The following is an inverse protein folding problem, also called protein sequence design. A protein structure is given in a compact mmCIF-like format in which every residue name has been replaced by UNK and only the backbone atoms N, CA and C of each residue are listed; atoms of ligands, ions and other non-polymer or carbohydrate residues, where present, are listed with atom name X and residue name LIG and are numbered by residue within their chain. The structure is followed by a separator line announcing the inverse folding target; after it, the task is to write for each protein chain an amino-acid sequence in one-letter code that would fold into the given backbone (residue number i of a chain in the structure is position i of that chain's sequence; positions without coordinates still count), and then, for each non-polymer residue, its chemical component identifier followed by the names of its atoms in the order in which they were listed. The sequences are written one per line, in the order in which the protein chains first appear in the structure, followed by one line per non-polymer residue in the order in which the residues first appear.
data_IF_875563594935
#
_entry.id   IF_875563594935
#
_cell.length_a   1.000
_cell.length_b   1.000
_cell.length_c   1.000
_cell.angle_alpha   90.00
_cell.angle_beta   90.00
_cell.angle_gamma   90.00
#
_symmetry.space_group_name_H-M   'P 1'
#
loop_
_entity.id
_entity.type
_entity.pdbx_description
1 polymer ?
#
# COMPACT_ATOMS: atom_id res chain seq x y z
N UNK A 1 -11.85 -35.52 23.68
CA UNK A 1 -11.38 -34.71 22.38
C UNK A 1 -12.05 -33.70 22.63
N UNK A 2 -11.03 -32.37 22.88
CA UNK A 2 -11.41 -30.70 22.71
C UNK A 2 -11.37 -30.84 21.38
N UNK A 3 -12.35 -30.21 20.63
CA UNK A 3 -12.89 -29.74 19.11
C UNK A 3 -12.38 -28.31 19.34
N UNK A 4 -10.97 -28.38 19.04
CA UNK A 4 -10.12 -26.73 18.94
C UNK A 4 -11.17 -25.85 17.95
N UNK A 5 -11.99 -25.81 17.71
CA UNK A 5 -13.22 -24.71 17.28
C UNK A 5 -11.92 -23.26 17.26
N UNK A 6 -11.58 -23.15 16.02
CA UNK A 6 -11.07 -22.28 15.76
C UNK A 6 -11.88 -21.12 15.27
N UNK A 7 -12.29 -20.10 16.24
CA UNK A 7 -13.04 -18.78 15.88
C UNK A 7 -12.51 -18.46 15.15
N UNK A 8 -13.68 -18.73 13.94
CA UNK A 8 -14.05 -18.13 12.58
C UNK A 8 -13.69 -16.29 12.50
N UNK A 9 -12.73 -15.79 11.51
CA UNK A 9 -12.61 -14.33 11.66
C UNK A 9 -13.36 -13.81 10.91
N UNK A 10 -14.72 -13.02 11.33
CA UNK A 10 -15.92 -11.87 10.93
C UNK A 10 -15.72 -10.74 10.86
N UNK A 11 -16.17 -9.97 9.68
CA UNK A 11 -15.38 -8.72 9.09
C UNK A 11 -16.15 -7.58 10.00
N UNK A 12 -16.96 -7.66 11.32
CA UNK A 12 -16.68 -6.44 12.73
C UNK A 12 -15.69 -6.90 13.34
N UNK A 13 -14.61 -7.71 13.01
CA UNK A 13 -13.57 -7.27 14.04
C UNK A 13 -12.55 -6.53 13.52
N UNK A 14 -13.18 -5.99 12.01
CA UNK A 14 -12.29 -5.02 11.46
C UNK A 14 -12.66 -3.86 11.50
N UNK A 15 -11.94 -2.53 10.80
CA UNK A 15 -12.27 -1.11 10.98
C UNK A 15 -12.94 -0.83 9.79
N UNK A 16 -12.06 -1.66 8.69
CA UNK A 16 -12.58 -1.50 7.34
C UNK A 16 -12.36 -2.44 6.34
N UNK A 17 -12.21 -3.96 6.98
CA UNK A 17 -12.12 -4.88 6.20
C UNK A 17 -13.60 -5.59 5.68
N UNK A 18 -14.42 -5.74 4.92
CA UNK A 18 -15.64 -6.27 4.01
C UNK A 18 -15.31 -8.07 4.27
N UNK A 19 -16.49 -8.34 4.12
CA UNK A 19 -16.57 -9.90 4.53
C UNK A 19 -15.91 -10.95 2.73
N UNK A 20 -15.82 -10.27 1.95
CA UNK A 20 -15.22 -11.11 1.28
C UNK A 20 -13.45 -11.17 0.91
N UNK A 21 -13.44 -9.78 1.52
CA UNK A 21 -11.46 -9.70 1.68
C UNK A 21 -10.95 -10.34 2.76
N UNK A 22 -12.11 -10.54 4.10
CA UNK A 22 -11.79 -11.53 5.21
C UNK A 22 -11.55 -12.74 4.34
N UNK A 23 -12.87 -13.55 3.74
CA UNK A 23 -12.59 -14.70 3.10
C UNK A 23 -11.47 -15.13 2.36
N UNK A 24 -10.89 -14.02 1.60
CA UNK A 24 -10.07 -13.80 0.64
C UNK A 24 -9.80 -12.88 0.22
N UNK A 25 -8.10 -12.87 1.00
CA UNK A 25 -7.20 -11.66 1.58
C UNK A 25 -6.83 -11.25 0.04
N UNK A 26 -6.55 -11.78 -0.83
CA UNK A 26 -5.90 -12.05 -2.57
C UNK A 26 -6.70 -10.66 -2.85
N UNK A 27 -7.83 -11.08 -2.37
CA UNK A 27 -8.92 -9.66 -3.91
C UNK A 27 -8.35 -8.32 -2.96
N UNK A 28 -8.11 -8.32 -2.41
CA UNK A 28 -7.69 -7.00 -1.54
C UNK A 28 -6.01 -6.82 -2.30
N UNK A 29 -5.10 -7.85 -1.76
CA UNK A 29 -4.15 -7.88 -2.42
C UNK A 29 -3.64 -7.43 -3.74
N UNK A 30 -4.52 -8.00 -4.52
CA UNK A 30 -4.69 -7.61 -5.94
C UNK A 30 -5.18 -6.56 -6.73
N UNK A 31 -5.92 -6.17 -5.99
CA UNK A 31 -6.64 -4.77 -6.26
C UNK A 31 -6.17 -3.34 -5.78
N UNK A 32 -4.92 -3.35 -4.80
CA UNK A 32 -4.35 -2.39 -4.39
C UNK A 32 -2.75 -2.48 -5.45
N UNK A 33 -2.20 -3.56 -5.20
CA UNK A 33 -0.69 -3.62 -6.10
C UNK A 33 -0.95 -3.63 -7.71
N UNK A 34 -2.11 -3.92 -8.23
CA UNK A 34 -3.01 -3.77 -9.46
C UNK A 34 -3.05 -2.21 -10.07
N UNK A 35 -3.87 -1.49 -8.99
CA UNK A 35 -4.80 -0.86 -9.27
C UNK A 35 -4.69 0.43 -8.49
N UNK A 36 -4.24 0.50 -7.86
CA UNK A 36 -4.11 1.36 -7.18
C UNK A 36 -2.54 1.99 -7.09
N UNK A 37 -1.63 1.29 -6.28
CA UNK A 37 -0.22 1.58 -6.83
C UNK A 37 0.82 1.11 -6.63
N UNK A 38 1.95 1.40 -6.68
CA UNK A 38 3.32 0.19 -6.48
C UNK A 38 3.74 0.32 -5.50
N UNK A 39 4.41 -0.84 -4.81
CA UNK A 39 5.30 -1.12 -3.77
C UNK A 39 6.25 -0.14 -3.31
N UNK A 40 6.76 0.91 -4.43
CA UNK A 40 7.81 2.20 -3.88
C UNK A 40 6.76 3.21 -3.89
N UNK A 41 5.70 3.61 -4.31
CA UNK A 41 5.11 5.18 -4.31
C UNK A 41 4.38 4.70 -2.98
N UNK A 42 4.10 3.31 -2.60
CA UNK A 42 3.63 2.68 -1.23
C UNK A 42 4.24 3.05 -0.05
N UNK A 43 5.90 2.81 -0.17
CA UNK A 43 6.75 3.03 0.94
C UNK A 43 6.96 4.58 0.65
N UNK A 44 6.80 5.24 -0.15
CA UNK A 44 7.28 6.73 -0.16
C UNK A 44 5.98 7.27 1.29
N UNK A 45 4.44 6.83 0.71
CA UNK A 45 3.70 7.42 1.29
C UNK A 45 3.50 6.82 2.79
N UNK A 46 3.98 5.37 3.37
CA UNK A 46 4.35 5.05 4.50
C UNK A 46 5.20 6.03 5.20
N UNK A 47 6.49 6.41 4.52
CA UNK A 47 7.21 7.21 4.95
C UNK A 47 6.98 9.15 5.14
N UNK A 48 6.28 9.30 4.44
CA UNK A 48 5.42 10.92 4.70
C UNK A 48 4.99 11.19 5.88
N UNK A 49 3.76 9.76 5.93
CA UNK A 49 2.64 9.94 7.04
C UNK A 49 3.40 9.34 8.54
N UNK A 50 4.63 9.10 8.40
CA UNK A 50 5.57 8.35 9.28
C UNK A 50 6.10 9.60 9.75
N UNK A 51 6.60 10.27 9.12
CA UNK A 51 7.05 11.42 9.47
C UNK A 51 6.52 12.31 10.19
N UNK A 52 5.29 12.86 9.07
CA UNK A 52 4.38 13.85 9.57
C UNK A 52 3.60 13.53 10.74
N UNK A 53 3.39 12.42 10.97
CA UNK A 53 3.23 12.13 12.45
C UNK A 53 3.95 12.41 14.01
N UNK A 54 5.26 12.13 13.49
CA UNK A 54 6.26 12.28 14.28
C UNK A 54 7.14 13.94 14.31
N UNK A 55 6.91 14.70 13.42
CA UNK A 55 7.15 16.09 12.89
C UNK A 55 6.54 16.78 12.29
N UNK A 56 4.95 17.18 13.70
CA UNK A 56 4.03 17.87 12.86
C UNK A 56 4.61 19.21 12.58
N UNK A 57 5.72 19.59 13.13
CA UNK A 57 6.42 21.06 12.27
C UNK A 57 6.70 20.75 11.20
N UNK A 58 6.75 19.81 10.87
CA UNK A 58 7.50 19.90 9.19
C UNK A 58 6.09 19.19 8.18
N UNK A 59 4.78 18.87 8.86
CA UNK A 59 3.38 18.56 7.89
C UNK A 59 2.79 19.83 7.42
N UNK A 60 2.51 19.20 6.03
CA UNK A 60 1.32 20.43 6.08
C UNK A 60 0.17 19.90 6.93
N UNK A 61 -0.76 20.77 7.49
CA UNK A 61 -1.70 20.20 7.85
C UNK A 61 -2.74 20.45 7.43
N UNK A 62 -2.92 21.25 6.40
CA UNK A 62 -3.85 21.17 5.19
C UNK A 62 -4.52 19.91 4.22
N UNK A 63 -3.16 19.03 3.95
CA UNK A 63 -3.01 17.85 3.72
C UNK A 63 -4.29 16.85 3.84
N UNK A 64 -5.18 16.99 3.11
CA UNK A 64 -6.46 16.11 3.32
C UNK A 64 -6.41 14.70 3.54
N UNK A 65 -4.88 13.76 2.73
CA UNK A 65 -4.25 13.10 1.81
C UNK A 65 -4.09 11.90 3.60
N UNK A 66 -3.67 12.69 4.49
CA UNK A 66 -3.46 11.72 5.75
C UNK A 66 -3.87 11.09 6.10
N UNK A 67 -5.53 11.38 6.08
CA UNK A 67 -6.47 10.13 6.12
C UNK A 67 -6.67 9.24 5.57
N UNK A 68 -6.51 9.67 4.24
CA UNK A 68 -7.05 8.60 3.29
C UNK A 68 -5.41 7.41 3.39
N UNK A 69 -4.42 8.02 3.07
CA UNK A 69 -2.80 6.83 3.62
C UNK A 69 -3.15 6.34 5.13
N UNK A 70 -4.01 6.42 6.28
CA UNK A 70 -3.96 6.30 7.38
C UNK A 70 -5.07 4.86 7.29
N UNK A 71 -5.96 5.42 6.71
CA UNK A 71 -7.07 4.87 6.47
C UNK A 71 -6.06 3.21 5.46
N UNK A 72 -5.31 3.11 4.77
CA UNK A 72 -4.98 2.41 3.53
C UNK A 72 -3.82 1.62 4.70
N UNK A 73 -3.38 2.31 5.45
CA UNK A 73 -2.22 1.23 6.43
C UNK A 73 -2.73 0.51 7.39
N UNK A 74 -4.19 1.05 7.73
CA UNK A 74 -4.92 0.23 8.67
C UNK A 74 -5.53 -0.86 7.76
N UNK A 75 -5.65 -0.87 6.56
CA UNK A 75 -6.38 -2.26 5.78
C UNK A 75 -5.35 -3.22 5.50
N UNK A 76 -3.92 -2.52 5.01
CA UNK A 76 -3.02 -3.59 4.94
C UNK A 76 -2.70 -4.28 6.09
N UNK A 77 -2.87 -3.70 7.32
CA UNK A 77 -2.11 -4.52 8.80
C UNK A 77 -3.21 -5.75 8.56
N UNK A 78 -4.96 -4.97 8.58
CA UNK A 78 -5.77 -6.08 8.85
C UNK A 78 -5.89 -6.80 7.89
N UNK A 79 -5.45 -6.76 6.57
CA UNK A 79 -5.17 -8.11 5.54
C UNK A 79 -4.37 -8.98 6.08
N UNK A 80 -2.86 -8.39 6.85
CA UNK A 80 -1.79 -8.87 7.05
C UNK A 80 -2.25 -9.75 8.34
N UNK A 81 -3.42 -9.45 8.81
CA UNK A 81 -3.73 -10.02 9.88
C UNK A 81 -4.86 -11.42 9.74
N UNK A 82 -5.47 -11.04 8.66
CA UNK A 82 -6.34 -12.08 8.62
C UNK A 82 -5.23 -13.35 7.88
N UNK A 83 -4.38 -12.91 6.92
CA UNK A 83 -3.47 -13.61 6.70
C UNK A 83 -2.44 -14.67 7.86
N UNK A 84 -1.75 -13.79 8.71
CA UNK A 84 -1.68 -14.41 9.99
C UNK A 84 -1.87 -15.35 10.75
N UNK A 85 -3.53 -15.04 10.60
CA UNK A 85 -4.53 -15.91 11.04
C UNK A 85 -5.20 -17.29 10.40
N UNK A 86 -5.64 -17.07 9.11
CA UNK A 86 -5.69 -18.13 7.99
C UNK A 86 -4.25 -18.82 7.91
N UNK A 87 -3.22 -19.05 7.65
CA UNK A 87 -2.40 -19.52 7.11
C UNK A 87 -1.48 -19.98 9.03
N UNK A 88 -1.88 -19.81 9.66
CA UNK A 88 -1.43 -20.22 11.50
C UNK A 88 -0.53 -19.52 11.26
N UNK A 89 0.54 -18.54 11.11
CA UNK A 89 1.89 -18.28 11.17
C UNK A 89 1.75 -17.99 12.57
N UNK A 90 3.18 -18.28 13.58
CA UNK A 90 3.52 -18.42 14.68
C UNK A 90 3.89 -17.07 14.95
N UNK A 91 3.91 -17.18 16.11
CA UNK A 91 4.82 -15.46 16.86
C UNK A 91 6.00 -16.35 16.91
N UNK A 92 7.03 -15.03 16.79
CA UNK A 92 8.44 -15.21 17.19
C UNK A 92 8.49 -14.65 18.47
N UNK A 93 9.69 -14.80 18.72
CA UNK A 93 10.25 -14.19 20.28
C UNK A 93 11.12 -13.20 19.90
N UNK A 94 12.09 -12.61 18.98
CA UNK A 94 12.82 -11.53 18.31
C UNK A 94 12.17 -11.22 16.80
N UNK A 95 11.21 -10.49 17.64
CA UNK A 95 10.30 -9.53 15.98
C UNK A 95 11.24 -8.44 15.59
N UNK A 96 12.32 -7.88 16.15
CA UNK A 96 13.17 -6.96 15.27
C UNK A 96 14.33 -7.60 14.99
N UNK A 97 14.79 -8.89 14.90
CA UNK A 97 15.75 -9.72 14.30
C UNK A 97 15.18 -9.24 12.42
N UNK A 98 15.61 -9.03 11.96
CA UNK A 98 15.51 -8.36 10.73
C UNK A 98 16.52 -9.47 9.79
N UNK A 99 17.86 -8.72 10.01
CA UNK A 99 18.86 -9.60 9.43
C UNK A 99 19.75 -11.13 10.01
N UNK A 100 19.51 -11.83 9.32
CA UNK A 100 20.21 -13.46 9.70
C UNK A 100 21.37 -13.91 8.87
N UNK A 101 21.57 -12.69 8.07
CA UNK A 101 23.10 -13.60 7.28
C UNK A 101 23.13 -12.26 6.25
N UNK A 102 24.73 -12.23 6.00
CA UNK A 102 25.64 -10.95 5.24
C UNK A 102 24.79 -10.54 3.67
N UNK A 103 23.86 -11.57 3.59
CA UNK A 103 23.05 -11.41 2.10
C UNK A 103 22.10 -10.58 2.49
N UNK A 104 21.16 -10.29 3.57
CA UNK A 104 20.07 -10.21 3.97
C UNK A 104 20.80 -8.64 4.17
N UNK A 105 21.63 -8.58 4.30
CA UNK A 105 21.97 -7.04 4.62
C UNK A 105 21.77 -6.65 3.39
N UNK A 106 23.24 -7.23 2.31
CA UNK A 106 23.27 -6.68 0.89
C UNK A 106 22.21 -6.76 -0.14
N UNK A 107 20.67 -7.49 0.02
CA UNK A 107 19.49 -7.47 -0.20
C UNK A 107 18.90 -5.88 -0.27
N UNK A 108 18.74 -5.70 1.80
CA UNK A 108 18.69 -4.53 2.13
C UNK A 108 19.23 -3.31 1.76
N UNK A 109 20.39 -3.21 1.41
CA UNK A 109 20.67 -1.73 1.45
C UNK A 109 21.13 -1.79 -0.36
N UNK A 110 21.32 -2.88 -1.23
CA UNK A 110 21.41 -2.38 -2.75
C UNK A 110 20.45 -2.73 -3.72
N UNK A 111 19.42 -3.64 -3.04
CA UNK A 111 18.36 -4.27 -3.85
C UNK A 111 17.17 -4.12 -3.60
N UNK A 112 16.98 -3.26 -2.35
CA UNK A 112 15.79 -2.45 -1.94
C UNK A 112 14.90 -4.11 -1.54
N UNK A 113 15.37 -5.00 -0.97
CA UNK A 113 14.53 -6.41 -1.02
C UNK A 113 14.94 -7.09 0.67
N UNK A 114 13.66 -7.06 1.20
CA UNK A 114 13.63 -7.74 2.01
C UNK A 114 13.40 -9.27 2.50
N UNK A 115 14.65 -9.70 2.73
CA UNK A 115 15.09 -11.13 2.74
C UNK A 115 15.70 -11.69 3.74
N UNK A 116 15.52 -12.95 4.19
CA UNK A 116 15.15 -13.42 5.56
C UNK A 116 16.38 -15.14 4.66
N UNK A 117 17.19 -15.28 5.48
CA UNK A 117 18.03 -15.93 5.24
C UNK A 117 18.95 -16.04 3.08
N UNK A 118 18.89 -15.15 2.62
CA UNK A 118 18.75 -14.79 1.46
C UNK A 118 17.96 -14.73 0.77
N UNK A 119 16.57 -14.69 1.30
CA UNK A 119 15.33 -15.27 0.05
C UNK A 119 14.21 -14.83 0.92
N UNK A 120 13.13 -14.07 0.10
CA UNK A 120 11.98 -13.58 0.30
C UNK A 120 11.59 -14.45 1.46
N UNK A 121 10.36 -13.58 2.34
CA UNK A 121 10.12 -14.64 3.09
C UNK A 121 8.52 -13.38 4.16
N UNK A 122 8.05 -13.24 3.42
CA UNK A 122 6.73 -12.51 3.38
C UNK A 122 6.11 -13.36 4.61
N UNK A 123 5.76 -14.23 5.01
CA UNK A 123 5.27 -15.07 6.24
C UNK A 123 6.11 -14.73 7.14
N UNK A 124 7.50 -14.35 7.46
CA UNK A 124 8.31 -14.44 8.36
C UNK A 124 7.98 -13.29 8.46
N UNK A 125 8.01 -12.26 7.91
CA UNK A 125 7.95 -10.99 8.16
C UNK A 125 6.45 -10.46 8.75
N UNK A 126 4.99 -11.15 7.89
CA UNK A 126 4.25 -10.93 8.95
C UNK A 126 3.91 -11.53 10.47
N UNK A 127 4.99 -12.45 10.33
CA UNK A 127 5.14 -13.12 11.64
C UNK A 127 5.65 -12.22 13.17
N UNK A 128 6.81 -11.59 12.35
CA UNK A 128 7.44 -10.20 13.33
C UNK A 128 6.80 -9.03 13.45
N UNK A 129 5.89 -9.06 12.45
CA UNK A 129 5.20 -7.69 12.60
C UNK A 129 3.91 -7.60 13.72
N UNK A 130 3.15 -9.10 13.68
CA UNK A 130 2.26 -9.51 14.86
C UNK A 130 2.89 -10.32 16.40
N UNK A 131 4.25 -10.02 15.97
CA UNK A 131 5.08 -10.76 17.30
C UNK A 131 5.62 -9.41 17.90
N UNK A 132 5.90 -8.08 17.76
CA UNK A 132 6.19 -7.10 17.90
C UNK A 132 4.88 -6.69 18.81
N UNK A 133 3.95 -6.31 17.72
CA UNK A 133 2.50 -6.06 18.40
C UNK A 133 1.17 -6.43 18.26
N UNK A 134 0.37 -6.58 18.76
CA UNK A 134 -1.54 -7.16 18.12
C UNK A 134 -2.00 -6.04 17.53
N UNK A 135 -2.72 -6.86 16.69
CA UNK A 135 -3.95 -5.81 15.83
C UNK A 135 -4.39 -4.85 16.82
N UNK A 136 -4.57 -4.95 17.93
CA UNK A 136 -5.61 -4.02 18.34
C UNK A 136 -4.13 -2.25 19.14
N UNK A 137 -2.97 -3.10 18.95
CA UNK A 137 -1.68 -1.71 19.40
C UNK A 137 -1.70 -1.11 18.44
N UNK A 138 -1.61 -2.38 17.36
CA UNK A 138 -1.39 -1.00 15.53
C UNK A 138 -2.71 -0.26 15.69
N UNK A 139 -3.54 -0.54 16.24
CA UNK A 139 -4.75 0.57 15.99
C UNK A 139 -4.48 1.64 16.88
N UNK A 140 -3.91 1.17 17.97
CA UNK A 140 -3.85 2.76 19.04
C UNK A 140 -2.33 3.10 18.22
N UNK A 141 -1.66 2.56 18.05
CA UNK A 141 -0.34 3.54 17.25
C UNK A 141 -0.78 3.98 15.50
N UNK A 142 -1.87 3.54 14.90
CA UNK A 142 -2.18 4.42 14.33
C UNK A 142 -2.57 5.61 14.56
N UNK A 143 -3.53 5.18 15.56
CA UNK A 143 -4.88 6.73 16.30
C UNK A 143 -3.68 8.00 16.61
N UNK A 144 -2.80 7.33 17.30
CA UNK A 144 -1.72 8.13 17.85
C UNK A 144 -1.11 8.86 17.00
N UNK A 145 -0.48 8.21 16.26
CA UNK A 145 -0.27 9.00 14.58
C UNK A 145 -0.49 9.82 14.01
N UNK A 146 -1.91 9.35 13.78
CA UNK A 146 -3.13 10.63 13.15
C UNK A 146 -3.07 12.00 14.43
N UNK A 147 -3.91 11.58 15.30
CA UNK A 147 -3.39 12.65 16.41
C UNK A 147 -2.39 13.04 16.22
N UNK A 148 -1.50 12.97 16.74
CA UNK A 148 0.10 13.45 16.64
C UNK A 148 0.28 14.45 15.81
N UNK A 149 0.03 14.08 14.27
CA UNK A 149 0.03 14.95 13.14
C UNK A 149 -1.32 16.05 13.39
N UNK A 150 -2.45 16.00 13.94
CA UNK A 150 -3.18 17.03 14.25
C UNK A 150 -2.90 17.98 15.22
N UNK A 151 -1.38 18.63 16.02
CA UNK A 151 -1.44 19.18 17.12
C UNK A 151 0.23 19.97 16.98
N UNK A 152 0.05 20.88 17.44
CA UNK A 152 0.35 21.94 17.05
C UNK A 152 2.17 21.58 17.70
N UNK A 153 2.61 21.23 18.51
CA UNK A 153 3.52 21.06 18.78
C UNK A 153 4.03 19.65 19.24
N UNK A 154 5.23 19.50 18.88
CA UNK A 154 6.17 17.83 19.69
C UNK A 154 6.91 17.86 20.56
N UNK A 155 6.12 17.02 21.56
CA UNK A 155 7.53 16.30 21.73
C UNK A 155 7.79 14.75 21.57
N UNK A 156 8.75 14.97 20.27
CA UNK A 156 9.06 13.75 19.51
C UNK A 156 9.56 12.45 20.67
N UNK A 157 10.66 13.15 21.20
CA UNK A 157 11.09 12.30 22.15
C UNK A 157 10.23 11.68 23.11
N UNK A 158 9.17 12.03 23.98
CA UNK A 158 8.95 11.80 25.18
C UNK A 158 7.59 10.57 24.48
N UNK A 159 7.02 10.15 23.21
CA UNK A 159 6.54 9.71 22.73
C UNK A 159 6.36 8.69 22.13
N UNK A 160 7.36 8.37 21.02
CA UNK A 160 7.36 7.60 20.56
C UNK A 160 9.28 6.73 20.39
N UNK A 161 10.04 8.01 20.54
CA UNK A 161 11.52 7.84 20.96
C UNK A 161 11.75 6.95 19.96
N UNK A 162 13.09 5.83 20.48
CA UNK A 162 13.51 5.04 19.31
C UNK A 162 12.64 4.39 18.81
N UNK A 163 11.31 3.86 19.46
CA UNK A 163 10.04 3.04 18.44
C UNK A 163 9.93 3.32 17.51
N UNK A 164 9.98 4.67 16.96
CA UNK A 164 9.52 4.60 15.83
C UNK A 164 10.32 4.60 14.47
N UNK A 165 11.25 4.25 14.83
CA UNK A 165 12.27 3.57 14.21
C UNK A 165 11.72 2.24 13.90
N UNK A 166 11.54 1.17 14.55
CA UNK A 166 10.39 0.01 14.35
C UNK A 166 9.37 -0.33 13.84
N UNK A 167 8.69 1.42 14.15
CA UNK A 167 7.01 1.36 13.53
C UNK A 167 7.02 1.60 11.96
N UNK A 168 8.18 2.11 11.84
CA UNK A 168 8.77 2.74 10.55
C UNK A 168 8.89 1.25 9.42
N UNK A 169 10.40 0.48 10.38
CA UNK A 169 10.29 -0.28 9.33
C UNK A 169 9.68 -1.59 8.89
N UNK A 170 8.89 -2.06 10.67
CA UNK A 170 7.69 -3.18 10.18
C UNK A 170 6.73 -2.30 9.38
N UNK A 171 6.12 -1.17 9.05
CA UNK A 171 5.39 -0.99 8.08
C UNK A 171 5.64 -1.10 7.02
N UNK A 172 6.76 -1.08 6.28
CA UNK A 172 7.27 -0.89 5.04
C UNK A 172 7.65 -2.36 5.26
N UNK A 173 8.20 -2.70 5.78
CA UNK A 173 8.57 -4.63 5.38
C UNK A 173 6.80 -5.06 5.38
N UNK A 174 6.08 -4.71 5.90
CA UNK A 174 4.89 -5.68 6.08
C UNK A 174 4.14 -5.22 4.23
N UNK A 175 4.38 -3.57 4.04
CA UNK A 175 4.14 -3.57 2.41
C UNK A 175 4.67 -4.26 1.82
N UNK A 176 6.00 -4.68 1.65
CA UNK A 176 7.14 -5.40 0.73
C UNK A 176 6.63 -7.02 1.05
N UNK A 177 6.35 -7.28 2.23
CA UNK A 177 5.73 -8.54 2.61
C UNK A 177 4.06 -9.41 1.55
N UNK A 178 3.34 -7.84 1.78
CA UNK A 178 2.29 -8.02 1.27
C UNK A 178 2.36 -7.70 -0.59
N UNK A 179 2.95 -7.05 -1.53
CA UNK A 179 4.09 -7.17 -2.43
C UNK A 179 4.41 -8.31 -3.04
N UNK A 180 5.04 -9.10 -2.55
CA UNK A 180 5.93 -10.46 -3.16
C UNK A 180 4.96 -11.06 -2.94
N UNK A 181 3.68 -11.48 -2.23
CA UNK A 181 2.51 -12.08 -1.77
C UNK A 181 1.82 -11.61 -3.08
N UNK A 182 1.86 -10.48 -3.51
CA UNK A 182 0.94 -10.58 -4.37
C UNK A 182 1.86 -11.25 -5.79
N UNK A 183 3.24 -10.62 -5.87
CA UNK A 183 4.02 -11.31 -6.88
C UNK A 183 3.51 -12.85 -7.05
N UNK A 184 3.97 -13.65 -6.15
CA UNK A 184 3.83 -14.86 -5.86
C UNK A 184 2.40 -15.45 -6.66
N UNK A 185 1.53 -14.79 -6.74
CA UNK A 185 -0.21 -14.72 -6.38
C UNK A 185 -0.57 -16.32 -6.03
N UNK A 186 -0.35 -16.29 -4.92
CA UNK A 186 -0.97 -17.23 -4.26
C UNK A 186 -0.17 -17.04 -2.37
N UNK A 187 -1.19 -17.49 -1.54
CA UNK A 187 -1.02 -17.58 0.01
C UNK A 187 -0.53 -19.20 0.30
N UNK A 188 0.22 -19.23 0.74
CA UNK A 188 0.67 -21.32 1.56
C UNK A 188 -0.34 -21.02 2.50
N UNK A 189 -1.01 -21.38 2.31
CA UNK A 189 -2.18 -22.11 4.08
C UNK A 189 -1.52 -23.54 3.87
N UNK A 190 -1.10 -23.25 5.56
CA UNK A 190 -0.70 -24.89 6.61
C UNK A 190 -1.76 -25.66 6.44
N UNK A 191 -1.95 -26.50 5.28
CA UNK A 191 -2.81 -28.09 5.89
C UNK A 191 -2.17 -28.68 6.89
N UNK A 192 -3.24 -29.08 7.69
CA UNK A 192 -2.87 -29.73 9.18
C UNK A 192 -2.33 -31.58 8.63
N UNK A 193 -1.19 -32.03 9.02
CA UNK A 193 -0.83 -33.37 8.36
C UNK A 193 -1.52 -34.91 7.80
N UNK A 194 -2.75 -34.11 8.79
CA UNK A 194 -3.60 -35.52 8.37
C UNK A 194 -4.52 -34.98 7.33
N UNK A 195 -4.56 -34.31 6.44
CA UNK A 195 -4.63 -33.89 5.21
C UNK A 195 -4.26 -34.15 3.97
N UNK A 196 -4.18 -34.87 3.39
CA UNK A 196 -3.74 -35.48 2.36
C UNK A 196 -4.39 -34.95 1.33
N UNK A 197 -3.50 -33.68 0.63
CA UNK A 197 -4.07 -33.03 -0.41
C UNK A 197 -3.84 -34.10 -1.55
N UNK A 198 -5.01 -35.14 -2.12
CA UNK A 198 -5.01 -35.54 -3.20
C UNK A 198 -4.22 -34.00 -4.64
N UNK A 199 -3.74 -34.45 -5.15
CA UNK A 199 -3.09 -33.19 -6.19
C UNK A 199 -4.64 -33.68 -7.65
N UNK A 200 -5.15 -31.95 -7.17
CA UNK A 200 -6.13 -31.70 -8.21
C UNK A 200 -5.37 -32.49 -9.42
N UNK A 201 -6.40 -32.74 -10.16
CA UNK A 201 -6.38 -33.73 -11.67
C UNK A 201 -6.08 -32.51 -12.69
N UNK A 202 -5.30 -32.09 -13.41
CA UNK A 202 -5.36 -31.31 -14.08
C UNK A 202 -6.02 -30.65 -14.70
N UNK A 203 -6.74 -29.20 -14.47
CA UNK A 203 -8.11 -28.89 -14.99
C UNK A 203 -7.08 -28.33 -16.08
N UNK A 204 -7.50 -28.35 -17.15
CA UNK A 204 -7.45 -27.76 -19.03
C UNK A 204 -8.46 -26.80 -18.50
N UNK A 205 -8.14 -25.51 -18.59
CA UNK A 205 -8.73 -24.05 -19.15
C UNK A 205 -10.40 -24.16 -19.30
N UNK A 206 -10.68 -23.32 -18.35
CA UNK A 206 -12.25 -22.21 -18.34
C UNK A 206 -12.77 -22.64 -17.12
N UNK A 207 -12.35 -22.36 -15.70
CA UNK A 207 -13.31 -21.78 -14.77
C UNK A 207 -14.08 -20.73 -15.27
N UNK A 208 -15.49 -20.79 -15.81
CA UNK A 208 -16.12 -19.76 -15.70
C UNK A 208 -16.66 -19.09 -14.74
N UNK A 209 -16.24 -17.80 -14.24
CA UNK A 209 -16.42 -16.85 -13.28
C UNK A 209 -18.12 -17.00 -13.15
N UNK A 210 -18.10 -17.23 -12.11
CA UNK A 210 -19.65 -17.21 -11.53
C UNK A 210 -20.29 -15.83 -12.18
N UNK A 211 -21.47 -16.10 -12.70
CA UNK A 211 -22.33 -14.78 -13.47
C UNK A 211 -21.95 -13.32 -12.79
N UNK A 212 -22.11 -13.54 -11.02
CA UNK A 212 -22.24 -12.82 -10.59
C UNK A 212 -20.48 -11.83 -10.49
N UNK A 213 -19.58 -12.88 -10.88
CA UNK A 213 -17.87 -12.35 -11.09
C UNK A 213 -17.57 -11.66 -12.08
N UNK A 214 -18.28 -12.00 -13.55
CA UNK A 214 -18.39 -11.30 -14.47
C UNK A 214 -18.79 -10.46 -14.65
N UNK A 215 -20.18 -9.96 -13.82
CA UNK A 215 -20.73 -8.45 -14.07
C UNK A 215 -19.69 -7.32 -13.10
N UNK A 216 -19.60 -8.03 -12.31
CA UNK A 216 -18.50 -7.45 -11.44
C UNK A 216 -17.27 -6.43 -12.01
N UNK A 217 -16.58 -7.70 -13.18
CA UNK A 217 -15.30 -7.63 -13.47
C UNK A 217 -15.75 -6.67 -15.06
N UNK A 218 -16.94 -6.64 -15.34
CA UNK A 218 -17.56 -6.27 -16.74
C UNK A 218 -17.47 -4.44 -16.38
N UNK A 219 -18.54 -4.93 -14.67
CA UNK A 219 -19.10 -3.46 -14.31
C UNK A 219 -17.61 -1.94 -13.96
N UNK A 220 -16.65 -2.97 -13.59
CA UNK A 220 -15.23 -2.10 -13.50
C UNK A 220 -14.94 -1.76 -14.29
N UNK A 221 -14.45 -2.78 -15.53
CA UNK A 221 -13.62 -2.49 -16.78
C UNK A 221 -14.53 -1.12 -17.52
N UNK A 222 -15.67 -1.22 -17.81
CA UNK A 222 -16.67 -0.53 -18.21
C UNK A 222 -16.34 1.05 -17.41
N UNK A 223 -16.42 1.44 -15.96
CA UNK A 223 -16.26 2.76 -15.11
C UNK A 223 -14.72 3.00 -15.57
N UNK A 224 -13.89 2.15 -15.79
CA UNK A 224 -12.63 2.64 -16.06
C UNK A 224 -12.19 2.92 -17.04
N UNK A 225 -12.91 2.55 -18.42
CA UNK A 225 -13.10 2.99 -19.59
C UNK A 225 -13.46 4.23 -19.97
N UNK A 226 -14.85 4.16 -19.17
CA UNK A 226 -15.14 5.89 -19.51
C UNK A 226 -14.31 6.86 -18.54
N UNK A 227 -13.66 6.54 -17.91
CA UNK A 227 -12.96 7.39 -16.73
C UNK A 227 -11.65 7.63 -18.10
N UNK A 228 -10.98 6.18 -18.23
CA UNK A 228 -9.75 6.88 -19.43
C UNK A 228 -10.18 7.78 -20.21
N UNK A 229 -11.55 7.75 -20.68
CA UNK A 229 -11.91 8.50 -21.80
C UNK A 229 -12.48 10.01 -21.97
N UNK A 230 -12.99 10.05 -20.14
CA UNK A 230 -12.87 11.42 -19.90
C UNK A 230 -11.39 12.36 -19.47
N UNK A 231 -10.91 11.04 -18.93
CA UNK A 231 -9.47 11.67 -18.64
C UNK A 231 -8.78 12.29 -20.36
N UNK A 232 -8.57 11.55 -21.15
CA UNK A 232 -8.46 11.88 -22.42
C UNK A 232 -9.36 13.28 -23.35
N UNK A 233 -10.60 13.40 -22.98
CA UNK A 233 -10.93 14.23 -23.19
C UNK A 233 -10.66 15.68 -22.60
N UNK A 234 -10.40 15.54 -21.74
CA UNK A 234 -9.67 16.69 -20.31
C UNK A 234 -8.30 16.90 -21.05
N UNK A 235 -7.39 16.25 -20.68
CA UNK A 235 -6.38 16.27 -21.71
C UNK A 235 -5.90 17.06 -23.22
N UNK A 236 -6.80 16.35 -23.79
CA UNK A 236 -7.26 17.16 -25.42
C UNK A 236 -7.39 18.73 -25.20
N UNK A 237 -8.66 18.83 -24.10
CA UNK A 237 -8.79 20.34 -24.23
C UNK A 237 -7.74 21.25 -23.49
N UNK A 238 -7.17 20.65 -22.31
CA UNK A 238 -5.82 21.63 -22.07
C UNK A 238 -4.98 21.95 -22.98
N UNK A 239 -4.38 21.01 -24.07
CA UNK A 239 -3.77 20.98 -25.27
C UNK A 239 -4.13 21.69 -25.87
N UNK A 240 -5.18 22.26 -26.08
CA UNK A 240 -6.13 23.08 -27.43
C UNK A 240 -6.14 24.72 -26.74
N UNK A 241 -6.78 24.50 -25.35
CA UNK A 241 -6.62 26.05 -24.56
C UNK A 241 -5.00 26.34 -24.68
N UNK A 242 -3.84 25.85 -24.58
CA UNK A 242 -2.69 26.07 -24.77
C UNK A 242 -2.17 26.37 -25.96
N UNK A 243 -2.72 25.77 -26.84
CA UNK A 243 -2.55 26.70 -28.02
C UNK A 243 -2.93 27.61 -28.20
N UNK A 244 -4.23 27.74 -28.57
CA UNK A 244 -4.36 28.98 -28.52
C UNK A 244 -4.28 29.88 -27.84
N UNK A 245 -3.67 30.17 -26.31
CA UNK A 245 -2.77 30.75 -25.49
C UNK A 245 -1.56 31.48 -26.27
N UNK A 246 -0.57 30.47 -26.86
CA UNK A 246 0.72 30.70 -27.48
C UNK A 246 0.40 31.38 -28.68
N UNK A 247 -0.45 31.01 -29.63
CA UNK A 247 -1.07 31.73 -30.88
C UNK A 247 -1.48 32.95 -30.47
N UNK A 248 -2.43 33.86 -29.40
CA UNK A 248 -2.86 34.74 -29.10
C UNK A 248 -1.15 35.94 -28.69
N UNK A 249 -0.19 34.95 -27.81
CA UNK A 249 1.16 35.58 -27.45
C UNK A 249 2.09 35.87 -29.00
N UNK A 250 1.88 34.76 -29.78
CA UNK A 250 2.33 35.36 -31.05
C UNK A 250 2.10 36.18 -32.19
N UNK A 251 1.01 36.17 -31.77
CA UNK A 251 0.17 37.86 -32.69
C UNK A 251 0.47 39.02 -31.86
N UNK A 252 0.51 39.20 -30.71
CA UNK A 252 0.69 40.40 -29.89
C UNK A 252 2.53 40.72 -29.87
N UNK A 253 3.47 39.42 -30.25
CA UNK A 253 5.33 40.03 -30.37
C UNK A 253 5.21 40.55 -31.33
N UNK A 254 4.27 40.53 -32.62
CA UNK A 254 4.72 41.04 -34.25
C UNK A 254 4.56 42.72 -34.41
N UNK A 255 4.54 43.10 -33.53
CA UNK A 255 4.53 45.09 -33.42
C UNK A 255 5.64 45.81 -32.75
N UNK A 256 6.92 45.34 -32.79
CA UNK A 256 7.97 46.24 -33.01
C UNK A 256 9.22 45.88 -34.41
N UNK A 257 8.86 46.68 -35.15
CA UNK A 257 9.76 46.70 -36.82
C UNK A 257 10.23 48.25 -36.10
N UNK A 258 11.59 48.38 -36.18
CA UNK A 258 12.59 49.51 -36.74
C UNK A 258 12.16 50.45 -37.47
N UNK A 259 12.80 51.57 -37.03
CA UNK A 259 13.38 53.12 -37.41
C UNK A 259 14.26 53.37 -36.86
N UNK A 260 15.21 53.28 -36.83
CA UNK A 260 16.48 53.87 -38.22
C UNK A 260 16.80 55.17 -37.55
N UNK A 261 18.29 54.83 -37.58
CA UNK A 261 19.47 56.41 -37.42
C UNK A 261 19.09 57.56 -38.10
N UNK A 262 19.20 59.09 -37.78
CA UNK A 262 20.04 59.97 -38.15
C UNK A 262 19.84 60.81 -39.96
N UNK A 263 19.14 62.01 -39.16
CA UNK A 263 20.40 63.09 -40.15
C UNK A 263 19.38 64.33 -40.13
N UNK A 264 20.39 65.15 -39.68
CA UNK A 264 20.47 67.01 -39.72
C UNK A 264 19.33 67.45 -40.54
N UNK A 265 19.34 68.44 -39.96
CA UNK A 265 19.45 70.24 -40.40
C UNK A 265 18.71 71.19 -39.01
#
# INVERSE_FOLDING_TARGET
MMKNTQKKLKAKQFRYLNKDTVKNPMIYIHNFYRYETNVIYWMNNINLFIQAGCLPEMADRAHAETGFHCKQMIEQIEIAYVIFKQCHIPKQKNPLQFVAQREDHFNYTHNLEYTWKGKRAPYDTISKFFSYQSLNKWYTTMDDLMIYMSTKESSYYDKFGDKILAIKELLIRLAFALYYIYEDKHLQISVPSYVKAEPAPVHEGKSRLSKLGELIHDSIDKQYEEKERKEKEEAEKEAEESKEEEQIALEKGGEISIESEDSAK
#
